data_IF_643370615069
#
_entry.id   IF_643370615069
#
_cell.length_a   1.000
_cell.length_b   1.000
_cell.length_c   1.000
_cell.angle_alpha   90.00
_cell.angle_beta   90.00
_cell.angle_gamma   90.00
#
_symmetry.space_group_name_H-M   'P 1'
#
loop_
_entity.id
_entity.type
_entity.pdbx_description
1 polymer ?
#
# COMPACT_ATOMS: atom_id res chain seq x y z
N UNK A 1 -35.20 9.87 51.27
CA UNK A 1 -35.37 10.03 52.61
C UNK A 1 -36.41 9.21 53.47
N UNK A 2 -35.83 8.25 53.90
CA UNK A 2 -36.42 6.91 53.99
C UNK A 2 -35.74 6.00 55.19
N UNK A 3 -34.80 6.08 55.75
CA UNK A 3 -34.42 4.67 56.70
C UNK A 3 -35.39 3.82 57.41
N UNK A 4 -34.79 2.59 57.28
CA UNK A 4 -35.07 1.74 58.62
C UNK A 4 -34.44 0.14 58.85
N UNK A 5 -33.09 -0.06 59.30
CA UNK A 5 -33.18 -1.26 60.30
C UNK A 5 -33.28 -2.54 59.88
N UNK A 6 -32.44 -3.82 60.12
CA UNK A 6 -31.29 -4.20 60.87
C UNK A 6 -31.05 -5.15 61.26
N UNK A 7 -29.72 -6.00 61.01
CA UNK A 7 -29.72 -7.14 62.20
C UNK A 7 -30.10 -8.39 61.67
N UNK A 8 -29.53 -9.35 61.33
CA UNK A 8 -28.15 -10.13 61.99
C UNK A 8 -28.37 -11.84 62.11
N UNK A 9 -27.23 -12.44 62.63
CA UNK A 9 -27.14 -13.56 62.76
C UNK A 9 -25.92 -14.10 62.24
N UNK A 10 -25.14 -14.53 63.22
CA UNK A 10 -23.64 -15.53 63.10
C UNK A 10 -24.01 -16.81 64.14
N UNK A 11 -23.88 -18.04 63.40
CA UNK A 11 -23.26 -19.17 64.61
C UNK A 11 -23.18 -20.19 63.69
N UNK A 12 -21.85 -20.76 63.87
CA UNK A 12 -21.29 -22.50 64.17
C UNK A 12 -22.04 -23.11 64.22
N UNK A 13 -21.80 -24.59 64.24
CA UNK A 13 -21.01 -25.34 64.98
C UNK A 13 -21.19 -27.27 64.42
N UNK A 14 -19.86 -27.58 64.12
CA UNK A 14 -19.75 -29.31 63.87
C UNK A 14 -20.40 -30.43 63.25
N UNK A 15 -19.43 -31.16 62.47
CA UNK A 15 -18.63 -32.23 62.84
C UNK A 15 -18.73 -33.60 62.90
N UNK A 16 -18.39 -34.35 62.22
CA UNK A 16 -17.77 -35.80 62.96
C UNK A 16 -18.93 -36.96 60.94
N UNK A 17 -18.04 -37.84 61.01
CA UNK A 17 -16.71 -38.40 60.77
C UNK A 17 -16.82 -39.80 60.18
N UNK A 18 -15.76 -40.12 59.59
CA UNK A 18 -15.66 -41.65 59.36
C UNK A 18 -15.63 -41.95 57.88
N UNK A 19 -14.70 -42.25 56.80
CA UNK A 19 -13.48 -43.38 57.09
C UNK A 19 -13.14 -43.50 55.95
N UNK A 20 -11.42 -44.56 55.78
CA UNK A 20 -10.58 -44.94 54.06
C UNK A 20 -10.84 -45.03 53.34
N UNK A 21 -10.44 -44.71 52.04
CA UNK A 21 -8.98 -45.59 51.47
C UNK A 21 -8.65 -44.68 50.10
N UNK A 22 -7.21 -44.87 50.42
CA UNK A 22 -6.63 -44.60 48.89
C UNK A 22 -6.56 -45.42 48.02
N UNK A 23 -6.13 -44.09 47.12
CA UNK A 23 -5.06 -44.80 46.14
C UNK A 23 -4.48 -43.20 45.77
N UNK A 24 -3.32 -43.32 46.00
CA UNK A 24 -1.63 -42.81 45.53
C UNK A 24 -1.97 -42.32 43.98
N UNK A 25 -1.94 -40.97 43.30
CA UNK A 25 -1.85 -40.83 42.52
C UNK A 25 -1.14 -39.94 41.80
N UNK A 26 0.16 -40.65 41.23
CA UNK A 26 1.90 -39.27 40.84
C UNK A 26 1.18 -38.18 40.35
N UNK A 27 1.95 -37.06 40.94
CA UNK A 27 2.48 -36.01 41.03
C UNK A 27 3.00 -36.23 39.28
N UNK A 28 2.32 -35.66 37.86
CA UNK A 28 2.86 -35.60 36.78
C UNK A 28 3.34 -33.98 36.81
N UNK A 29 4.03 -33.13 37.24
CA UNK A 29 4.21 -31.61 36.48
C UNK A 29 4.69 -31.81 35.37
N UNK A 30 3.31 -31.36 34.93
CA UNK A 30 3.38 -30.79 33.38
C UNK A 30 3.67 -29.27 32.65
N UNK A 31 5.00 -29.87 32.92
CA UNK A 31 6.12 -28.71 32.11
C UNK A 31 5.47 -27.35 31.57
N UNK A 32 5.10 -26.22 31.37
CA UNK A 32 4.73 -25.41 30.71
C UNK A 32 5.99 -25.31 29.08
N UNK A 33 5.01 -26.12 28.50
CA UNK A 33 5.93 -25.80 27.25
C UNK A 33 5.15 -24.63 26.75
N UNK A 34 6.29 -23.59 26.68
CA UNK A 34 5.98 -22.42 26.17
C UNK A 34 5.94 -22.52 24.39
N UNK A 35 4.81 -22.27 24.13
CA UNK A 35 4.35 -22.21 22.72
C UNK A 35 5.18 -21.33 22.03
N UNK A 36 6.28 -21.45 21.24
CA UNK A 36 6.98 -21.04 20.00
C UNK A 36 5.55 -20.39 19.12
N UNK A 37 5.41 -19.09 19.11
CA UNK A 37 4.57 -18.58 18.40
C UNK A 37 5.09 -18.76 16.37
N UNK A 38 4.56 -19.43 15.66
CA UNK A 38 5.14 -19.43 14.26
C UNK A 38 5.37 -18.05 13.83
N UNK A 39 6.37 -17.77 13.92
CA UNK A 39 7.05 -16.61 12.50
C UNK A 39 6.12 -16.02 11.57
N UNK A 40 5.64 -15.10 12.23
CA UNK A 40 4.41 -14.06 11.48
C UNK A 40 4.51 -14.24 9.97
N UNK A 41 3.84 -14.66 9.25
CA UNK A 41 4.16 -14.30 8.17
C UNK A 41 4.14 -13.43 7.26
N UNK A 42 5.21 -13.17 6.42
CA UNK A 42 5.01 -11.86 5.36
C UNK A 42 4.41 -11.43 4.90
N UNK A 43 3.32 -9.88 4.76
CA UNK A 43 2.41 -9.74 4.32
C UNK A 43 2.85 -9.60 2.61
N UNK A 44 1.85 -10.35 1.85
CA UNK A 44 1.69 -10.46 0.35
C UNK A 44 1.88 -8.97 -0.69
N UNK A 45 2.60 -9.74 -1.50
CA UNK A 45 2.91 -7.74 -2.34
C UNK A 45 1.14 -7.38 -2.70
N UNK A 46 1.06 -6.06 -2.96
CA UNK A 46 0.16 -5.63 -3.85
C UNK A 46 0.74 -4.96 -4.63
N UNK A 47 0.96 -6.03 -5.67
CA UNK A 47 0.73 -5.37 -6.88
C UNK A 47 0.78 -4.00 -7.36
N UNK A 48 -0.95 -3.83 -7.49
CA UNK A 48 -1.59 -2.63 -7.84
C UNK A 48 -1.35 -1.38 -6.53
N UNK A 49 -0.79 -1.46 -5.51
CA UNK A 49 -0.65 -0.51 -4.88
C UNK A 49 1.12 0.30 -5.40
N UNK A 50 1.19 0.16 -6.50
CA UNK A 50 2.04 0.72 -7.70
C UNK A 50 1.33 2.26 -8.21
N UNK A 51 0.23 1.83 -8.53
CA UNK A 51 -0.78 2.79 -9.53
C UNK A 51 -1.48 3.46 -8.05
N UNK A 52 -1.46 2.79 -7.10
CA UNK A 52 -2.46 3.92 -6.03
C UNK A 52 -1.38 4.10 -5.36
N UNK A 53 0.07 4.57 -4.90
CA UNK A 53 1.09 5.15 -4.31
C UNK A 53 1.14 5.71 -5.17
N UNK A 54 0.68 5.31 -6.01
CA UNK A 54 0.72 6.36 -7.81
C UNK A 54 0.52 8.02 -7.58
N UNK A 55 -1.02 7.77 -7.41
CA UNK A 55 -1.73 8.80 -6.73
C UNK A 55 -0.87 9.65 -5.28
N UNK A 56 -0.60 8.93 -4.17
CA UNK A 56 -0.04 9.08 -3.22
C UNK A 56 1.56 10.45 -4.03
N UNK A 57 2.29 10.15 -4.89
CA UNK A 57 3.25 10.40 -5.45
C UNK A 57 2.53 12.07 -6.08
N UNK A 58 1.90 12.16 -6.94
CA UNK A 58 1.16 13.46 -7.28
C UNK A 58 0.57 13.74 -6.10
N UNK A 59 -0.47 13.59 -5.06
CA UNK A 59 -0.41 14.77 -4.00
C UNK A 59 0.56 15.28 -2.70
N UNK A 60 1.32 14.49 -2.72
CA UNK A 60 2.71 15.03 -1.95
C UNK A 60 3.31 15.89 -3.08
N UNK A 61 3.51 15.51 -4.45
CA UNK A 61 4.17 16.97 -4.56
C UNK A 61 3.70 17.80 -5.15
N UNK A 62 2.67 17.68 -5.46
CA UNK A 62 1.80 19.18 -5.30
C UNK A 62 1.68 19.44 -4.11
N UNK A 63 1.70 19.18 -2.57
CA UNK A 63 1.76 19.81 -1.00
C UNK A 63 3.83 20.63 -1.32
N UNK A 64 4.33 19.28 -1.90
CA UNK A 64 5.72 20.32 -1.77
C UNK A 64 5.91 21.61 -2.45
N UNK A 65 5.28 21.53 -4.10
CA UNK A 65 4.58 22.73 -4.64
C UNK A 65 4.23 24.32 -3.67
N UNK A 66 3.70 23.79 -2.98
CA UNK A 66 2.49 24.70 -2.00
C UNK A 66 3.62 25.45 -0.99
N UNK A 67 4.28 24.11 0.16
CA UNK A 67 5.41 24.10 0.51
C UNK A 67 6.21 25.21 0.44
N UNK A 68 7.00 25.05 -0.73
CA UNK A 68 7.77 26.17 -1.11
C UNK A 68 7.31 27.10 -1.89
N UNK A 69 6.21 27.27 -1.90
CA UNK A 69 5.59 28.43 -2.59
C UNK A 69 5.17 29.30 -1.36
N UNK A 70 5.08 28.89 -0.19
CA UNK A 70 4.45 29.38 1.03
C UNK A 70 5.53 29.79 1.56
N UNK A 71 7.00 28.82 1.65
CA UNK A 71 8.65 29.78 1.93
C UNK A 71 8.93 30.96 1.45
N UNK A 72 8.09 31.07 -0.12
CA UNK A 72 8.71 31.84 -1.13
C UNK A 72 10.08 31.71 -1.66
N UNK A 73 10.21 30.28 -1.96
CA UNK A 73 11.02 29.63 -2.41
C UNK A 73 10.62 29.34 -3.73
N UNK A 74 10.61 30.07 -4.96
CA UNK A 74 9.45 30.18 -6.24
C UNK A 74 10.77 29.27 -7.10
N UNK A 75 12.12 29.16 -6.93
CA UNK A 75 12.91 28.41 -8.25
C UNK A 75 12.46 26.59 -7.20
N UNK A 76 12.65 26.51 -5.85
CA UNK A 76 12.27 25.15 -6.12
C UNK A 76 10.84 24.86 -5.83
N UNK A 77 9.53 25.62 -5.90
CA UNK A 77 8.53 25.41 -6.48
C UNK A 77 8.53 25.04 -8.01
N UNK A 78 9.20 25.89 -8.64
CA UNK A 78 9.52 25.87 -10.01
C UNK A 78 9.84 24.14 -10.36
N UNK A 79 10.86 23.49 -9.87
CA UNK A 79 11.51 22.65 -9.82
C UNK A 79 10.83 21.25 -9.52
N UNK A 80 9.79 21.36 -7.95
CA UNK A 80 9.20 20.49 -7.74
C UNK A 80 7.64 19.99 -8.67
N UNK A 81 7.32 21.37 -9.52
CA UNK A 81 6.42 21.34 -10.34
C UNK A 81 6.57 20.59 -11.73
N UNK A 82 8.08 20.64 -12.26
CA UNK A 82 8.60 20.21 -12.88
C UNK A 82 8.60 18.58 -12.86
N UNK A 83 9.30 18.47 -12.19
CA UNK A 83 8.91 16.79 -11.55
C UNK A 83 7.45 16.31 -11.24
N UNK A 84 6.70 16.99 -11.34
CA UNK A 84 5.27 16.60 -11.25
C UNK A 84 4.69 16.35 -12.83
N UNK A 85 5.36 17.26 -13.53
CA UNK A 85 4.77 16.81 -14.42
C UNK A 85 5.17 15.87 -15.29
N UNK A 86 6.39 15.21 -15.02
CA UNK A 86 7.91 14.12 -15.69
C UNK A 86 6.88 13.16 -14.89
N UNK A 87 6.44 13.26 -14.01
CA UNK A 87 6.07 12.01 -12.82
C UNK A 87 4.54 11.85 -13.74
N UNK A 88 3.50 12.66 -13.81
CA UNK A 88 2.59 12.78 -14.18
C UNK A 88 2.43 11.95 -16.10
N UNK A 89 3.22 12.26 -16.37
CA UNK A 89 3.47 11.75 -17.89
C UNK A 89 3.59 10.12 -17.83
N UNK A 90 4.28 9.90 -17.03
CA UNK A 90 4.65 8.13 -17.18
C UNK A 90 3.58 7.52 -16.34
N UNK A 91 3.18 8.02 -15.21
CA UNK A 91 1.42 7.88 -14.70
C UNK A 91 0.70 7.69 -15.42
N UNK A 92 0.07 8.66 -16.12
CA UNK A 92 -0.91 8.62 -17.22
C UNK A 92 -0.86 7.60 -18.59
N UNK A 93 0.82 7.66 -18.80
CA UNK A 93 1.26 6.47 -19.91
C UNK A 93 0.72 4.45 -19.57
N UNK A 94 0.58 4.51 -17.75
CA UNK A 94 0.33 3.49 -17.60
C UNK A 94 -1.12 3.38 -17.47
N UNK A 95 -1.50 4.61 -17.15
CA UNK A 95 -3.52 4.39 -17.37
C UNK A 95 -3.79 4.33 -18.71
N UNK A 96 -3.46 5.28 -19.49
CA UNK A 96 -4.00 5.28 -21.10
C UNK A 96 -3.39 4.15 -21.78
N UNK A 97 -1.85 3.45 -21.90
CA UNK A 97 -1.15 2.38 -22.75
C UNK A 97 -0.80 3.33 -23.63
N UNK A 98 -0.74 2.45 -24.95
CA UNK A 98 -0.57 2.92 -26.06
C UNK A 98 -2.32 3.06 -26.84
N UNK A 99 -2.70 4.22 -26.75
CA UNK A 99 -3.80 4.63 -27.55
C UNK A 99 -3.98 4.17 -28.57
N UNK A 100 -3.67 3.46 -28.90
CA UNK A 100 -4.02 2.53 -30.40
C UNK A 100 -4.85 1.30 -30.07
N UNK A 101 -4.66 1.04 -28.37
CA UNK A 101 -5.58 -0.19 -27.98
C UNK A 101 -4.51 -1.47 -27.85
N UNK A 102 -3.42 -1.95 -28.43
CA UNK A 102 -1.92 -2.62 -29.00
C UNK A 102 -1.54 -2.43 -27.81
N UNK A 103 -1.04 -3.84 -26.66
CA UNK A 103 -0.39 -4.05 -25.50
C UNK A 103 1.18 -3.53 -25.66
N UNK A 104 1.75 -2.44 -24.86
CA UNK A 104 0.62 -2.49 -23.22
C UNK A 104 -0.56 -1.10 -23.78
N UNK A 105 -1.75 -2.07 -23.27
CA UNK A 105 -2.78 -0.94 -23.45
C UNK A 105 -3.18 -0.45 -22.69
N UNK A 106 -2.65 -0.22 -21.48
CA UNK A 106 -2.68 0.47 -20.40
C UNK A 106 -3.96 -0.10 -19.28
N UNK A 107 -4.20 0.50 -18.37
CA UNK A 107 -5.43 -0.14 -17.62
C UNK A 107 -6.28 0.12 -17.53
N UNK A 108 -6.90 1.70 -17.89
CA UNK A 108 -8.39 1.61 -18.53
C UNK A 108 -8.98 0.75 -19.62
N UNK A 109 -7.90 0.59 -20.80
CA UNK A 109 -8.16 -0.25 -21.51
C UNK A 109 -8.40 -2.17 -21.28
N UNK A 110 -7.65 -2.28 -19.93
CA UNK A 110 -7.53 -3.18 -19.46
C UNK A 110 -9.32 -2.98 -19.20
N UNK A 111 -9.59 -2.11 -18.01
CA UNK A 111 -10.60 -1.94 -17.50
C UNK A 111 -12.30 -2.19 -18.25
N UNK A 112 -11.95 -1.24 -19.29
CA UNK A 112 -12.81 -1.19 -19.91
C UNK A 112 -13.35 -2.84 -21.19
N UNK A 113 -12.63 -3.11 -21.35
CA UNK A 113 -12.64 -4.74 -21.39
C UNK A 113 -13.48 -5.58 -21.30
N UNK A 114 -13.12 -5.83 -19.19
CA UNK A 114 -13.46 -6.26 -18.33
C UNK A 114 -14.87 -5.85 -17.82
N UNK A 115 -14.90 -4.48 -17.66
CA UNK A 115 -16.15 -4.29 -17.41
C UNK A 115 -17.06 -3.64 -17.91
N UNK A 116 -17.11 -4.01 -19.58
CA UNK A 116 -18.37 -2.60 -20.50
C UNK A 116 -18.20 -1.76 -20.56
N UNK A 117 -16.56 -1.01 -21.12
CA UNK A 117 -16.13 0.29 -21.28
C UNK A 117 -16.43 0.83 -20.18
N UNK A 118 -15.91 0.44 -18.84
CA UNK A 118 -16.54 1.54 -17.33
C UNK A 118 -15.46 2.31 -17.36
N UNK A 119 -14.26 2.47 -17.54
CA UNK A 119 -13.23 3.81 -17.59
C UNK A 119 -13.94 4.89 -18.85
N UNK A 120 -13.98 4.72 -19.89
CA UNK A 120 -15.07 5.38 -20.59
C UNK A 120 -16.28 6.13 -19.99
N UNK A 121 -17.52 4.81 -19.21
CA UNK A 121 -19.02 5.65 -19.15
C UNK A 121 -18.57 6.07 -17.68
N UNK A 122 -17.52 5.48 -16.66
CA UNK A 122 -17.32 6.82 -15.67
C UNK A 122 -16.70 8.36 -16.04
N UNK A 123 -16.06 8.24 -16.97
CA UNK A 123 -15.22 9.54 -17.69
C UNK A 123 -13.95 9.92 -17.39
N UNK A 124 -13.73 8.65 -16.87
CA UNK A 124 -12.00 8.54 -16.16
C UNK A 124 -10.62 8.73 -17.00
N UNK A 125 -11.12 8.95 -18.34
CA UNK A 125 -10.39 9.11 -19.34
C UNK A 125 -9.98 10.99 -19.95
N UNK A 126 -11.37 11.36 -19.26
CA UNK A 126 -11.57 12.63 -19.21
C UNK A 126 -11.03 13.34 -18.48
N UNK A 127 -10.60 12.80 -17.33
CA UNK A 127 -10.23 13.30 -16.03
C UNK A 127 -8.51 13.47 -16.77
N UNK A 128 -7.95 13.35 -17.74
CA UNK A 128 -6.45 13.99 -18.28
C UNK A 128 -6.28 14.34 -19.46
N UNK A 129 -7.58 14.92 -20.07
CA UNK A 129 -7.67 16.32 -21.11
C UNK A 129 -7.53 17.34 -20.74
N UNK A 130 -7.92 17.65 -19.37
CA UNK A 130 -7.99 18.84 -18.84
C UNK A 130 -6.96 19.12 -17.64
N UNK A 131 -5.90 19.90 -18.03
CA UNK A 131 -5.05 20.03 -17.35
C UNK A 131 -5.32 21.45 -16.24
N UNK A 132 -6.03 21.32 -15.36
CA UNK A 132 -6.21 21.88 -14.52
C UNK A 132 -5.87 21.90 -12.89
N UNK A 133 -4.77 21.43 -12.79
CA UNK A 133 -4.36 20.41 -11.89
C UNK A 133 -4.85 20.50 -10.29
N UNK A 134 -4.72 21.98 -10.15
CA UNK A 134 -5.26 22.08 -8.19
C UNK A 134 -6.17 21.91 -8.18
N UNK A 135 -7.48 21.57 -8.87
CA UNK A 135 -8.30 21.38 -8.29
C UNK A 135 -9.16 20.00 -8.50
N UNK A 136 -7.91 19.12 -9.89
CA UNK A 136 -8.38 18.04 -9.94
C UNK A 136 -7.45 16.53 -9.12
N UNK A 137 -6.97 17.34 -8.12
CA UNK A 137 -6.46 16.70 -6.78
C UNK A 137 -7.40 16.37 -5.86
N UNK A 138 -8.62 16.64 -6.02
CA UNK A 138 -10.03 16.73 -5.32
C UNK A 138 -11.03 15.21 -6.11
N UNK A 139 -10.28 15.28 -7.76
CA UNK A 139 -11.05 14.07 -8.34
C UNK A 139 -10.60 13.06 -8.11
N UNK A 140 -9.76 12.36 -8.00
CA UNK A 140 -8.71 11.48 -8.06
C UNK A 140 -9.71 10.49 -6.75
N UNK A 141 -10.27 10.97 -5.88
CA UNK A 141 -11.06 9.93 -4.62
C UNK A 141 -11.88 9.09 -5.76
N UNK A 142 -12.86 9.99 -6.72
CA UNK A 142 -13.47 9.25 -7.46
C UNK A 142 -12.53 8.20 -8.24
N UNK A 143 -11.75 8.63 -8.93
CA UNK A 143 -11.10 7.59 -9.64
C UNK A 143 -10.71 6.27 -8.79
N UNK A 144 -9.93 6.59 -8.08
CA UNK A 144 -9.08 5.34 -6.76
C UNK A 144 -10.18 4.29 -6.78
N UNK A 145 -11.45 5.39 -6.15
CA UNK A 145 -13.14 4.52 -5.44
C UNK A 145 -13.68 3.08 -6.53
N UNK A 146 -13.47 4.10 -7.86
CA UNK A 146 -14.18 3.04 -8.93
C UNK A 146 -13.26 1.89 -9.26
N UNK A 147 -11.87 2.25 -9.67
CA UNK A 147 -10.58 1.71 -9.78
C UNK A 147 -10.11 0.18 -8.58
N UNK A 148 -10.37 1.10 -7.43
CA UNK A 148 -10.35 -0.17 -6.44
C UNK A 148 -10.95 -1.05 -6.08
N UNK A 149 -12.11 -0.53 -6.48
CA UNK A 149 -13.13 -1.74 -6.49
C UNK A 149 -13.45 -2.63 -7.60
N UNK A 150 -13.19 -2.26 -8.61
CA UNK A 150 -12.77 -3.27 -9.96
C UNK A 150 -11.49 -4.20 -9.64
N UNK A 151 -10.46 -3.39 -9.61
CA UNK A 151 -9.35 -4.58 -9.01
C UNK A 151 -9.43 -5.55 -7.79
N UNK A 152 -9.90 -4.85 -6.92
CA UNK A 152 -10.77 -6.23 -6.40
C UNK A 152 -11.78 -7.50 -7.15
N UNK A 153 -12.13 -6.65 -8.07
CA UNK A 153 -13.49 -7.85 -8.47
C UNK A 153 -12.98 -8.36 -9.65
N UNK A 154 -11.65 -8.57 -10.23
CA UNK A 154 -11.00 -8.84 -10.89
C UNK A 154 -10.33 -10.09 -10.44
N UNK A 155 -9.44 -9.76 -9.19
CA UNK A 155 -8.81 -10.37 -8.43
C UNK A 155 -9.99 -11.72 -7.88
N UNK A 156 -11.23 -11.06 -7.07
CA UNK A 156 -11.96 -12.28 -7.06
C UNK A 156 -12.54 -13.45 -8.04
N UNK A 157 -12.07 -12.75 -9.71
CA UNK A 157 -12.27 -13.20 -10.66
C UNK A 157 -11.76 -14.17 -11.24
N UNK A 158 -10.22 -14.37 -10.76
CA UNK A 158 -9.14 -15.01 -10.68
C UNK A 158 -8.32 -14.41 -11.58
N UNK A 159 -8.03 -13.36 -11.73
CA UNK A 159 -7.41 -12.49 -12.58
C UNK A 159 -6.24 -11.99 -12.55
N UNK A 160 -4.75 -12.72 -12.94
CA UNK A 160 -3.52 -12.34 -12.74
C UNK A 160 -2.94 -11.17 -12.92
N UNK A 161 -3.63 -10.61 -11.66
CA UNK A 161 -3.12 -9.24 -11.45
C UNK A 161 -1.23 -8.94 -11.59
N UNK A 162 -0.86 -9.91 -11.20
CA UNK A 162 1.24 -9.63 -11.48
C UNK A 162 1.53 -9.46 -13.26
N UNK A 163 0.61 -10.41 -13.68
CA UNK A 163 0.69 -10.19 -15.48
C UNK A 163 0.51 -9.22 -15.99
N UNK A 164 -1.16 -8.47 -15.55
CA UNK A 164 -1.67 -7.25 -16.09
C UNK A 164 -0.51 -5.93 -15.79
N UNK A 165 0.05 -6.04 -14.21
CA UNK A 165 1.13 -4.96 -14.23
C UNK A 165 2.00 -5.11 -15.25
N UNK A 166 2.70 -6.27 -15.35
CA UNK A 166 3.99 -6.51 -16.14
C UNK A 166 3.60 -5.73 -17.40
N UNK A 167 2.53 -6.67 -18.30
CA UNK A 167 1.94 -6.71 -19.35
C UNK A 167 1.61 -5.39 -20.25
N UNK A 168 0.58 -4.71 -19.04
CA UNK A 168 -0.13 -3.78 -19.75
C UNK A 168 -0.05 -2.09 -19.15
N UNK A 169 0.65 -2.02 -17.68
CA UNK A 169 0.80 -0.99 -17.59
C UNK A 169 2.68 -0.80 -17.42
N UNK A 170 3.14 -1.37 -16.63
CA UNK A 170 4.71 -1.28 -16.45
C UNK A 170 5.57 -0.97 -17.79
N UNK A 171 4.96 -2.26 -18.62
CA UNK A 171 5.53 -2.06 -19.99
C UNK A 171 5.58 -0.93 -20.50
N UNK A 172 4.56 -0.15 -20.23
CA UNK A 172 4.55 1.18 -20.79
C UNK A 172 5.69 2.23 -20.53
N UNK A 173 6.54 2.00 -19.41
CA UNK A 173 7.56 2.91 -18.93
C UNK A 173 8.92 2.25 -18.91
N UNK A 174 8.92 0.99 -18.36
CA UNK A 174 9.74 0.03 -18.22
C UNK A 174 11.41 0.27 -18.95
N UNK A 175 10.96 0.73 -19.97
CA UNK A 175 12.55 0.79 -20.95
C UNK A 175 12.61 2.44 -21.28
N UNK A 176 11.73 3.19 -20.33
CA UNK A 176 12.05 5.12 -20.71
C UNK A 176 13.42 5.31 -19.83
N UNK A 177 13.75 6.03 -20.51
CA UNK A 177 15.16 6.79 -19.59
C UNK A 177 14.96 7.32 -18.02
N UNK A 178 13.26 8.14 -18.29
CA UNK A 178 12.95 8.24 -17.17
C UNK A 178 12.73 7.74 -15.91
N UNK A 179 12.66 6.40 -16.34
CA UNK A 179 11.97 5.23 -15.06
C UNK A 179 13.42 5.34 -14.37
N UNK A 180 14.07 5.22 -14.19
CA UNK A 180 14.90 5.94 -12.85
C UNK A 180 14.23 6.96 -12.11
N UNK A 181 14.14 8.03 -12.76
CA UNK A 181 13.31 9.24 -12.10
C UNK A 181 12.14 8.38 -11.21
N UNK A 182 10.96 8.56 -11.95
CA UNK A 182 9.82 7.53 -11.65
C UNK A 182 10.19 6.86 -10.01
N UNK A 183 11.30 5.90 -9.91
CA UNK A 183 11.40 5.33 -8.62
C UNK A 183 11.52 6.18 -7.77
N UNK A 184 12.66 6.73 -7.85
CA UNK A 184 13.93 7.53 -7.07
C UNK A 184 12.61 8.79 -6.49
N UNK A 185 11.63 9.32 -7.70
CA UNK A 185 10.88 10.90 -6.68
C UNK A 185 9.89 9.95 -6.14
N UNK A 186 9.56 9.01 -6.58
CA UNK A 186 8.16 8.31 -5.77
C UNK A 186 8.99 7.62 -4.73
N UNK A 187 9.99 7.59 -4.33
CA UNK A 187 10.03 6.91 -3.16
C UNK A 187 10.64 8.74 -2.05
N UNK A 188 11.16 9.33 -2.86
CA UNK A 188 11.91 10.51 -1.91
C UNK A 188 10.15 11.08 -1.90
N UNK A 189 8.87 11.49 -2.66
CA UNK A 189 7.92 12.01 -2.15
C UNK A 189 7.22 10.97 -0.80
N UNK A 190 7.02 9.74 -0.92
CA UNK A 190 6.31 8.85 -0.12
C UNK A 190 7.03 8.74 1.44
N UNK A 191 8.22 9.23 0.85
CA UNK A 191 9.23 9.02 2.68
C UNK A 191 8.87 10.36 3.21
N UNK A 192 8.95 11.38 2.30
CA UNK A 192 8.63 12.67 2.92
C UNK A 192 7.16 12.89 3.43
N UNK A 193 6.50 12.54 2.75
CA UNK A 193 4.96 12.77 3.02
C UNK A 193 4.46 11.07 3.64
N UNK A 194 4.54 10.45 4.58
CA UNK A 194 4.62 9.17 4.56
C UNK A 194 2.94 9.47 5.89
N UNK A 195 2.82 10.35 6.83
CA UNK A 195 1.94 10.77 7.12
C UNK A 195 1.74 9.76 8.51
N UNK A 196 2.73 8.77 9.32
CA UNK A 196 2.32 8.17 9.55
C UNK A 196 2.38 6.16 8.79
N UNK A 197 1.92 6.24 7.50
CA UNK A 197 2.21 4.84 6.67
C UNK A 197 3.37 4.45 5.87
N UNK A 198 3.74 3.37 5.44
CA UNK A 198 4.77 3.10 5.12
C UNK A 198 4.91 3.15 3.68
N UNK A 199 4.31 4.20 2.98
CA UNK A 199 3.99 4.16 1.60
C UNK A 199 5.29 4.05 0.34
N UNK A 200 5.94 4.30 0.93
CA UNK A 200 8.08 3.81 0.46
C UNK A 200 7.81 2.26 -0.09
N UNK A 201 7.82 1.84 1.61
CA UNK A 201 7.94 0.54 1.23
C UNK A 201 6.66 -0.33 0.38
N UNK A 202 5.63 0.35 0.73
CA UNK A 202 4.19 -0.54 -0.13
C UNK A 202 4.70 -0.54 -1.50
N UNK A 203 5.31 0.84 -1.72
CA UNK A 203 5.57 0.98 -3.55
C UNK A 203 6.46 0.10 -3.97
N UNK A 204 8.11 -0.19 -2.74
CA UNK A 204 8.71 -0.78 -3.14
C UNK A 204 8.86 -2.12 -3.14
N UNK A 205 7.93 -2.56 -1.68
CA UNK A 205 7.32 -4.06 -2.15
C UNK A 205 6.80 -4.66 -3.46
N UNK A 206 5.70 -4.17 -4.00
CA UNK A 206 4.89 -3.87 -5.27
C UNK A 206 6.14 -4.19 -6.27
N UNK A 207 6.76 -3.42 -6.39
CA UNK A 207 7.73 -3.09 -7.53
C UNK A 207 8.72 -4.19 -7.68
N UNK A 208 9.31 -4.68 -6.48
CA UNK A 208 10.11 -6.01 -6.51
C UNK A 208 9.27 -7.11 -6.65
N UNK A 209 7.76 -7.29 -6.07
CA UNK A 209 7.15 -8.42 -6.96
C UNK A 209 6.26 -8.77 -8.33
N UNK A 210 6.77 -7.67 -8.88
CA UNK A 210 6.94 -7.40 -10.35
C UNK A 210 8.14 -7.62 -11.39
N UNK A 211 9.42 -7.44 -10.59
CA UNK A 211 10.84 -7.38 -10.97
C UNK A 211 11.08 -8.93 -11.79
N UNK A 212 11.74 -8.23 -12.91
CA UNK A 212 12.73 -9.86 -13.28
C UNK A 212 14.00 -9.99 -11.85
N UNK A 213 14.99 -10.79 -11.75
CA UNK A 213 16.06 -10.59 -10.63
C UNK A 213 16.76 -9.77 -10.98
N UNK A 214 16.92 -9.49 -12.35
CA UNK A 214 18.24 -8.26 -13.15
C UNK A 214 17.76 -6.96 -13.08
N UNK A 215 16.25 -7.04 -13.43
CA UNK A 215 15.44 -5.67 -12.64
C UNK A 215 15.73 -5.21 -11.64
N UNK A 216 15.22 -5.92 -10.43
CA UNK A 216 15.36 -6.24 -9.06
C UNK A 216 16.79 -5.44 -8.27
N UNK A 217 17.61 -5.98 -9.18
CA UNK A 217 19.21 -5.74 -8.85
C UNK A 217 19.62 -4.61 -9.18
N UNK A 218 18.88 -3.68 -10.42
CA UNK A 218 19.27 -2.11 -10.80
C UNK A 218 18.37 -1.80 -9.97
N UNK A 219 17.21 -1.57 -9.76
CA UNK A 219 16.10 -0.97 -9.11
C UNK A 219 16.37 -0.53 -7.84
N UNK A 220 16.67 -2.18 -6.78
CA UNK A 220 17.26 -1.72 -5.48
C UNK A 220 18.25 -0.76 -5.22
N UNK A 221 19.64 -0.26 -6.80
CA UNK A 221 20.28 1.06 -6.44
C UNK A 221 19.30 1.88 -6.25
N UNK A 222 18.58 2.10 -7.36
CA UNK A 222 17.95 3.44 -7.19
C UNK A 222 16.62 3.67 -5.77
N UNK A 223 17.00 2.64 -5.12
CA UNK A 223 15.64 2.74 -3.92
C UNK A 223 16.98 3.30 -3.02
N UNK A 224 17.55 2.51 -3.03
CA UNK A 224 18.70 2.69 -2.14
C UNK A 224 19.46 4.23 -2.35
N UNK A 225 19.60 4.60 -3.20
CA UNK A 225 19.80 6.01 -3.48
C UNK A 225 18.75 7.48 -3.15
N UNK A 226 17.87 6.56 -3.43
CA UNK A 226 16.63 7.69 -2.95
C UNK A 226 15.93 8.10 -1.53
N UNK A 227 16.40 6.81 -0.33
CA UNK A 227 15.49 6.65 0.75
C UNK A 227 17.60 7.30 2.08
N UNK A 228 16.85 7.20 2.80
CA UNK A 228 17.60 7.33 4.19
C UNK A 228 17.48 5.75 4.57
N UNK A 229 18.90 5.74 4.83
CA UNK A 229 19.59 4.42 5.37
C UNK A 229 18.48 2.87 6.17
N UNK A 230 18.16 3.48 7.17
CA UNK A 230 17.24 3.34 7.61
C UNK A 230 15.92 2.81 7.65
N UNK A 231 15.19 3.78 6.39
CA UNK A 231 13.80 3.32 5.34
C UNK A 231 14.33 2.15 4.77
N UNK A 232 15.85 2.38 3.45
CA UNK A 232 15.70 1.26 2.97
C UNK A 232 16.14 -0.10 3.51
N UNK A 233 16.78 0.09 5.04
CA UNK A 233 16.85 -1.15 5.68
C UNK A 233 15.27 -1.60 6.19
N UNK A 234 14.04 -1.27 6.11
CA UNK A 234 12.98 -0.99 6.50
C UNK A 234 12.56 -2.15 5.53
N UNK A 235 12.62 -1.15 4.47
CA UNK A 235 12.17 -2.30 2.45
C UNK A 235 12.95 -3.70 2.74
N UNK A 236 14.12 -3.24 2.58
CA UNK A 236 15.15 -4.68 2.43
C UNK A 236 14.63 -6.02 3.60
N UNK A 237 14.02 -5.69 4.82
CA UNK A 237 13.68 -6.47 6.18
C UNK A 237 12.50 -6.94 5.70
N UNK A 238 11.90 -6.64 4.77
CA UNK A 238 10.22 -7.38 3.90
C UNK A 238 10.50 -8.58 2.74
N UNK A 239 11.55 -7.52 1.92
CA UNK A 239 11.85 -8.43 0.36
C UNK A 239 12.98 -9.73 0.61
N UNK A 240 13.59 -9.20 1.83
CA UNK A 240 14.87 -10.44 1.87
C UNK A 240 14.31 -11.24 2.56
N UNK A 241 13.13 -12.22 2.99
CA UNK A 241 13.09 -12.87 3.76
C UNK A 241 11.86 -13.83 2.79
#
# INVERSE_FOLDING_TARGET
>A
MGNCFSIGGNKTTASKHNADDQPVVEDQVLGDKKQEEAPAENPKPMVFALMRNGHEVIRGTVREVEDFLEAGDVEQAIMSYKNLMKWMNLHLRMEEGNRDGVTPMGFFAVLDQKFDNIATNEGLRDEHDEIDTLEKSMEEAKEESVMMKKVMEMKKNGENMKEIMIKELLATIIDDEEFPFFVKHANYILDKFDDGNPKARVFDHALWAVATPAQWQQWKLWIEESLPESRFKEVMAVIGN
#
